data_IF_998947871180
#
_entry.id   IF_998947871180
#
_cell.length_a   1.000
_cell.length_b   1.000
_cell.length_c   1.000
_cell.angle_alpha   90.00
_cell.angle_beta   90.00
_cell.angle_gamma   90.00
#
_symmetry.space_group_name_H-M   'P 1'
#
loop_
_entity.id
_entity.type
_entity.pdbx_description
1 polymer ?
#
# COMPACT_ATOMS: atom_id res chain seq x y z
N UNK A 1 7.71 -17.84 12.84
CA UNK A 1 6.98 -18.56 12.86
C UNK A 1 5.55 -18.85 11.85
N UNK A 2 5.58 -20.01 11.67
CA UNK A 2 4.48 -19.76 10.40
C UNK A 2 2.97 -20.39 11.19
N UNK A 3 2.40 -19.44 11.40
CA UNK A 3 1.34 -19.19 12.27
C UNK A 3 0.04 -20.45 11.51
N UNK A 4 -0.20 -20.17 10.10
CA UNK A 4 -0.74 -20.89 9.26
C UNK A 4 -1.17 -22.15 9.36
N UNK A 5 0.49 -22.41 9.15
CA UNK A 5 1.22 -24.52 9.14
C UNK A 5 0.72 -24.85 10.20
N UNK A 6 1.09 -23.96 11.42
CA UNK A 6 0.78 -24.47 13.02
C UNK A 6 -0.74 -24.72 13.08
N UNK A 7 -1.95 -23.93 12.87
CA UNK A 7 -3.48 -24.45 12.77
C UNK A 7 -3.64 -25.09 12.05
N UNK A 8 -3.08 -25.57 11.36
CA UNK A 8 -3.57 -26.53 10.03
C UNK A 8 -3.40 -27.90 10.61
N UNK A 9 -2.15 -28.23 10.92
CA UNK A 9 -1.57 -29.40 12.16
C UNK A 9 -2.00 -29.18 13.15
N UNK A 10 -3.02 -28.59 13.61
CA UNK A 10 -3.54 -28.47 15.27
C UNK A 10 -5.01 -28.43 14.89
N UNK A 11 -5.63 -28.17 13.63
CA UNK A 11 -6.86 -28.60 13.18
C UNK A 11 -6.99 -30.22 13.00
N UNK A 12 -6.11 -31.08 12.25
CA UNK A 12 -6.01 -31.84 12.11
C UNK A 12 -5.51 -32.77 13.31
N UNK A 13 -5.17 -32.26 14.57
CA UNK A 13 -4.91 -33.23 15.49
C UNK A 13 -6.31 -32.99 16.28
N UNK A 14 -6.97 -31.79 16.55
CA UNK A 14 -8.40 -31.74 16.93
C UNK A 14 -9.19 -32.49 16.24
N UNK A 15 -9.51 -32.73 15.00
CA UNK A 15 -10.11 -33.90 14.82
C UNK A 15 -10.25 -35.03 14.81
N UNK A 16 -8.58 -35.50 14.83
CA UNK A 16 -8.43 -36.85 15.30
C UNK A 16 -9.20 -37.08 16.63
N UNK A 17 -8.38 -36.02 17.78
CA UNK A 17 -8.81 -36.30 18.77
C UNK A 17 -10.70 -36.19 18.91
N UNK A 18 -10.85 -35.65 18.93
CA UNK A 18 -12.81 -36.15 18.74
C UNK A 18 -13.20 -37.17 17.80
N UNK A 19 -12.43 -37.69 16.86
CA UNK A 19 -13.09 -38.84 16.53
C UNK A 19 -12.93 -39.92 17.12
N UNK A 20 -11.44 -40.10 17.91
CA UNK A 20 -11.49 -41.08 18.53
C UNK A 20 -11.83 -41.54 20.09
N UNK A 21 -12.08 -39.99 20.81
CA UNK A 21 -12.18 -39.65 22.44
C UNK A 21 -13.85 -39.86 22.63
N UNK A 22 -14.63 -38.90 21.30
CA UNK A 22 -16.47 -38.53 21.20
C UNK A 22 -16.79 -38.93 20.11
N UNK A 23 -16.18 -40.01 18.83
CA UNK A 23 -16.88 -40.94 18.12
C UNK A 23 -17.56 -39.47 17.23
N UNK A 24 -16.88 -38.14 17.32
CA UNK A 24 -17.47 -36.69 16.74
C UNK A 24 -16.73 -36.77 15.30
N UNK A 25 -17.20 -37.00 13.69
CA UNK A 25 -16.73 -36.86 12.59
C UNK A 25 -16.51 -35.11 12.46
N UNK A 26 -14.81 -34.74 12.24
CA UNK A 26 -15.39 -33.09 11.84
C UNK A 26 -14.37 -33.23 10.89
N UNK A 27 -14.57 -32.30 9.48
CA UNK A 27 -13.94 -31.95 8.57
C UNK A 27 -12.76 -31.03 9.21
N UNK A 28 -11.59 -31.00 9.01
CA UNK A 28 -10.51 -29.69 9.83
C UNK A 28 -10.49 -29.17 8.82
N UNK A 29 -11.07 -29.29 7.45
CA UNK A 29 -10.43 -28.02 6.45
C UNK A 29 -11.98 -27.36 5.98
N UNK A 30 -13.14 -27.99 6.36
CA UNK A 30 -14.88 -27.32 6.15
C UNK A 30 -14.91 -26.56 7.68
N UNK A 31 -14.38 -27.60 8.52
CA UNK A 31 -14.57 -26.76 10.30
C UNK A 31 -13.49 -25.56 10.44
N UNK A 32 -12.42 -25.27 9.24
CA UNK A 32 -11.63 -24.98 10.29
C UNK A 32 -11.43 -23.44 11.15
N UNK A 33 -11.09 -22.99 12.55
CA UNK A 33 -11.09 -22.52 13.36
C UNK A 33 -10.13 -21.20 12.09
N UNK A 34 -10.52 -20.34 12.01
CA UNK A 34 -9.34 -19.28 11.41
C UNK A 34 -8.93 -18.24 12.74
N UNK A 35 -7.88 -17.86 12.97
CA UNK A 35 -7.10 -17.72 14.06
C UNK A 35 -7.42 -15.49 13.62
N UNK A 36 -7.92 -14.61 14.54
CA UNK A 36 -8.26 -13.61 14.54
C UNK A 36 -7.52 -12.87 13.60
N UNK A 37 -6.14 -13.02 13.57
CA UNK A 37 -5.17 -12.23 12.64
C UNK A 37 -5.47 -12.79 10.42
N UNK A 38 -5.80 -14.02 10.71
CA UNK A 38 -6.40 -14.83 9.23
C UNK A 38 -7.85 -14.40 9.21
N UNK A 39 -8.84 -13.96 9.50
CA UNK A 39 -9.91 -13.74 9.80
C UNK A 39 -9.75 -12.04 9.15
N UNK A 40 -9.18 -11.07 9.60
CA UNK A 40 -8.54 -10.04 9.53
C UNK A 40 -7.80 -9.80 8.32
N UNK A 41 -7.33 -10.63 7.99
CA UNK A 41 -6.09 -11.03 6.33
C UNK A 41 -7.45 -10.97 5.34
N UNK A 42 -8.11 -11.66 5.19
CA UNK A 42 -9.43 -12.43 4.60
C UNK A 42 -10.27 -11.06 4.78
N UNK A 43 -10.46 -10.75 5.24
CA UNK A 43 -11.48 -9.02 5.06
C UNK A 43 -10.80 -8.25 4.20
N UNK A 44 -9.62 -7.53 4.43
CA UNK A 44 -8.85 -6.89 4.16
C UNK A 44 -8.04 -7.13 2.67
N UNK A 45 -7.79 -8.52 2.46
CA UNK A 45 -7.80 -8.93 0.61
C UNK A 45 -9.13 -8.26 0.07
N UNK A 46 -10.34 -9.11 0.83
CA UNK A 46 -11.22 -8.49 -0.02
C UNK A 46 -12.20 -7.63 -0.11
N UNK A 47 -11.73 -6.86 1.24
CA UNK A 47 -11.76 -5.14 0.47
C UNK A 47 -11.04 -4.32 -0.43
N UNK A 48 -9.59 -4.92 -0.31
CA UNK A 48 -8.61 -4.41 -1.49
C UNK A 48 -9.24 -4.97 -2.86
N UNK A 49 -9.54 -6.11 -3.34
CA UNK A 49 -10.45 -6.83 -4.70
C UNK A 49 -11.53 -6.55 -4.85
N UNK A 50 -12.39 -5.89 -3.74
CA UNK A 50 -13.69 -5.72 -4.19
C UNK A 50 -13.45 -3.80 -4.67
N UNK A 51 -12.74 -3.32 -3.89
CA UNK A 51 -12.52 -2.23 -4.47
C UNK A 51 -12.33 -1.65 -5.69
N UNK A 52 -11.10 -2.80 -6.31
CA UNK A 52 -11.05 -2.65 -8.14
C UNK A 52 -12.43 -2.56 -8.86
N UNK A 53 -13.71 -3.18 -8.35
CA UNK A 53 -14.78 -3.38 -8.71
C UNK A 53 -16.00 -2.84 -8.56
N UNK A 54 -15.65 -1.74 -7.18
CA UNK A 54 -17.00 -1.24 -7.04
C UNK A 54 -17.78 -0.06 -7.77
N UNK A 55 -19.13 -0.44 -7.10
CA UNK A 55 -19.86 0.42 -7.48
C UNK A 55 -20.12 1.59 -7.48
N UNK A 56 -19.52 2.71 -8.23
CA UNK A 56 -19.62 4.24 -7.91
C UNK A 56 -20.54 4.62 -8.56
N UNK A 57 -21.47 4.07 -8.81
CA UNK A 57 -22.61 4.68 -9.85
C UNK A 57 -23.58 5.44 -8.92
N UNK A 58 -23.35 5.35 -7.60
CA UNK A 58 -24.27 6.40 -6.81
C UNK A 58 -23.19 7.66 -5.73
N UNK A 59 -22.32 7.73 -5.99
CA UNK A 59 -21.37 9.00 -6.10
C UNK A 59 -21.66 10.04 -6.77
N UNK A 60 -21.89 11.50 -6.23
CA UNK A 60 -21.18 12.30 -6.95
C UNK A 60 -21.16 12.76 -7.82
N UNK A 61 -21.37 13.39 -9.39
CA UNK A 61 -19.94 13.54 -10.72
C UNK A 61 -18.74 13.70 -9.94
N UNK A 62 -18.81 14.59 -8.95
CA UNK A 62 -17.75 15.53 -8.22
C UNK A 62 -17.61 15.50 -6.28
N UNK A 63 -16.88 15.02 -5.97
CA UNK A 63 -16.70 15.09 -4.79
C UNK A 63 -15.18 15.56 -4.35
N UNK A 64 -14.91 16.07 -2.48
CA UNK A 64 -13.83 17.24 -2.27
C UNK A 64 -14.55 18.38 -2.14
N UNK A 65 -13.22 19.11 -1.30
CA UNK A 65 -13.30 20.37 -0.58
C UNK A 65 -12.41 21.29 -1.64
N UNK A 66 -12.68 22.52 -2.29
CA UNK A 66 -12.13 23.40 -2.85
C UNK A 66 -10.69 23.48 -2.34
N UNK A 67 -9.14 23.50 -2.43
CA UNK A 67 -9.13 23.70 -4.45
C UNK A 67 -9.21 22.17 -5.01
N UNK A 68 -9.55 21.28 -3.96
CA UNK A 68 -9.20 19.50 -4.40
C UNK A 68 -10.95 19.04 -4.46
N UNK A 69 -11.16 19.30 -6.01
CA UNK A 69 -11.97 18.45 -6.47
C UNK A 69 -12.17 16.78 -7.33
N UNK A 70 -12.22 16.36 -6.82
CA UNK A 70 -12.68 14.86 -7.38
C UNK A 70 -13.29 14.79 -8.52
N UNK A 71 -13.01 14.29 -10.14
CA UNK A 71 -13.82 13.56 -11.01
C UNK A 71 -13.82 12.69 -10.68
N UNK A 72 -15.23 11.99 -11.15
CA UNK A 72 -15.61 10.86 -10.57
C UNK A 72 -14.95 9.95 -11.97
N UNK A 73 -15.42 10.34 -13.06
CA UNK A 73 -14.74 9.75 -14.22
C UNK A 73 -13.48 8.99 -14.28
N UNK A 74 -12.62 9.96 -14.06
CA UNK A 74 -11.26 9.98 -13.69
C UNK A 74 -10.97 9.52 -12.53
N UNK A 75 -11.50 9.10 -11.35
CA UNK A 75 -11.29 8.37 -10.20
C UNK A 75 -11.26 6.72 -10.65
N UNK A 76 -12.97 6.63 -11.15
CA UNK A 76 -13.44 5.50 -11.02
C UNK A 76 -11.84 4.57 -12.26
N UNK A 77 -11.38 5.39 -13.66
CA UNK A 77 -10.99 5.20 -14.21
C UNK A 77 -9.41 4.78 -13.61
N UNK A 78 -8.56 5.81 -12.67
CA UNK A 78 -7.04 5.16 -11.56
C UNK A 78 -7.76 3.98 -11.29
N UNK A 79 -9.18 4.00 -10.54
CA UNK A 79 -9.16 2.97 -9.43
C UNK A 79 -8.89 1.33 -10.09
N UNK A 80 -9.56 1.21 -11.61
CA UNK A 80 -9.76 0.07 -12.31
C UNK A 80 -8.30 0.03 -12.86
N UNK A 81 -7.34 0.66 -12.98
CA UNK A 81 -5.72 0.79 -13.52
C UNK A 81 -5.11 0.28 -12.25
N UNK A 82 -5.29 0.20 -10.89
CA UNK A 82 -5.14 -0.69 -10.14
C UNK A 82 -3.68 -0.13 -9.75
N UNK A 83 -4.27 0.95 -8.91
CA UNK A 83 -2.62 1.93 -8.29
C UNK A 83 -2.12 1.04 -7.33
N UNK A 84 -2.22 0.12 -6.67
CA UNK A 84 -1.94 -0.51 -5.72
C UNK A 84 -0.37 -1.61 -6.40
N UNK A 85 -1.57 -1.96 -7.25
CA UNK A 85 -0.45 -3.21 -8.16
C UNK A 85 0.77 -1.97 -8.87
N UNK A 86 0.87 -0.54 -9.28
CA UNK A 86 1.56 0.21 -10.06
C UNK A 86 2.34 0.10 -8.80
N UNK A 87 1.75 0.71 -7.53
CA UNK A 87 2.62 0.74 -6.02
C UNK A 87 3.58 -0.21 -5.56
N UNK A 88 2.91 -1.32 -5.96
CA UNK A 88 3.85 -2.35 -5.30
C UNK A 88 4.70 -2.65 -6.88
N UNK A 89 4.50 -2.52 -7.94
CA UNK A 89 5.76 -2.42 -9.27
C UNK A 89 6.92 -1.71 -8.79
N UNK A 90 6.59 -0.79 -8.65
CA UNK A 90 7.83 0.27 -8.13
C UNK A 90 8.45 0.17 -6.69
N UNK A 91 7.52 -0.47 -5.75
CA UNK A 91 8.60 -0.63 -4.92
C UNK A 91 9.30 -1.64 -5.00
N UNK A 92 8.74 -2.83 -5.67
CA UNK A 92 9.65 -3.99 -6.55
C UNK A 92 10.99 -3.26 -7.17
N UNK A 93 10.61 -2.47 -8.29
CA UNK A 93 11.37 -2.14 -8.81
C UNK A 93 12.93 -1.76 -7.95
N UNK A 94 12.34 -0.76 -7.09
CA UNK A 94 13.60 -0.01 -6.10
C UNK A 94 14.04 -1.41 -5.31
N UNK A 95 13.66 -2.53 -5.11
CA UNK A 95 14.39 -3.38 -4.09
C UNK A 95 14.93 -4.10 -4.65
N UNK A 96 14.60 -4.78 -5.98
CA UNK A 96 14.65 -6.32 -6.88
C UNK A 96 16.62 -5.83 -6.87
N UNK A 97 17.07 -5.46 -6.34
CA UNK A 97 18.80 -5.30 -6.01
C UNK A 97 19.07 -4.81 -5.00
N UNK A 98 20.11 -4.88 -3.83
CA UNK A 98 20.59 -4.35 -3.25
C UNK A 98 21.25 -3.21 -3.38
N UNK A 99 21.87 -3.12 -4.40
CA UNK A 99 22.35 -1.56 -5.32
C UNK A 99 21.32 -0.80 -5.28
N UNK A 100 20.08 -0.84 -5.93
CA UNK A 100 19.02 -0.09 -6.55
C UNK A 100 18.53 0.38 -5.12
N UNK A 101 18.28 -0.26 -3.80
CA UNK A 101 17.85 0.07 -2.75
C UNK A 101 18.54 1.07 -2.24
N UNK A 102 20.36 0.86 -2.43
CA UNK A 102 21.48 1.64 -1.57
C UNK A 102 21.58 2.81 -2.43
N UNK A 103 21.11 2.84 -3.64
CA UNK A 103 21.50 4.26 -4.58
C UNK A 103 20.11 5.11 -3.77
N UNK A 104 18.72 4.49 -4.10
CA UNK A 104 17.86 5.17 -3.86
C UNK A 104 17.82 5.91 -2.49
N UNK A 105 18.03 5.51 -1.31
CA UNK A 105 18.64 5.67 0.00
C UNK A 105 19.35 6.58 -0.37
N UNK A 106 20.63 6.74 -1.02
CA UNK A 106 21.51 7.56 -1.09
C UNK A 106 21.13 9.10 -1.77
N UNK A 107 20.02 8.85 -2.50
CA UNK A 107 19.40 9.82 -3.47
C UNK A 107 18.61 10.48 -2.54
N UNK A 108 17.72 9.82 -1.22
CA UNK A 108 17.05 10.65 -0.37
C UNK A 108 17.93 11.34 0.31
N UNK A 109 19.22 10.90 1.11
CA UNK A 109 20.02 11.40 1.77
C UNK A 109 20.81 12.39 1.13
N UNK A 110 21.18 12.16 0.07
CA UNK A 110 22.27 13.44 -0.83
C UNK A 110 20.96 14.92 -0.79
N UNK A 111 19.67 14.12 -1.44
CA UNK A 111 18.79 15.14 -1.82
C UNK A 111 18.16 16.19 -0.41
N UNK A 112 18.31 15.95 1.07
CA UNK A 112 18.05 16.41 1.92
C UNK A 112 19.38 16.84 2.47
N UNK A 113 20.45 16.57 2.40
CA UNK A 113 22.01 17.12 3.00
C UNK A 113 22.07 18.55 2.00
N UNK A 114 21.45 18.27 0.20
CA UNK A 114 21.29 19.45 -0.63
C UNK A 114 19.74 20.49 -0.49
N UNK A 115 18.83 20.40 0.51
CA UNK A 115 17.97 21.03 0.38
C UNK A 115 17.00 21.10 -0.87
N UNK A 116 17.23 19.73 -1.71
CA UNK A 116 16.77 19.77 -3.05
C UNK A 116 14.95 19.60 -2.82
N UNK A 117 14.95 19.01 -1.91
CA UNK A 117 12.96 18.78 -1.86
C UNK A 117 12.58 20.16 -1.53
N UNK A 118 11.64 20.39 -1.66
CA UNK A 118 11.09 21.80 -1.66
C UNK A 118 9.43 21.59 -1.27
N UNK A 119 8.45 22.05 -0.41
CA UNK A 119 7.42 22.00 -0.32
C UNK A 119 7.06 23.47 -0.14
N UNK A 120 5.73 24.19 -0.56
CA UNK A 120 6.26 25.46 -0.51
C UNK A 120 6.78 26.08 -0.40
N UNK A 121 8.03 25.79 -1.51
CA UNK A 121 9.11 26.69 -1.78
C UNK A 121 9.99 27.00 -0.37
N UNK A 122 9.44 26.13 0.49
CA UNK A 122 10.72 25.87 1.54
C UNK A 122 11.28 24.29 1.51
N UNK A 123 12.64 24.31 1.83
CA UNK A 123 13.01 22.89 2.01
C UNK A 123 12.18 22.16 2.72
N UNK A 124 11.96 21.01 2.90
CA UNK A 124 11.46 19.90 3.32
C UNK A 124 12.27 18.47 3.15
N UNK A 125 12.56 18.16 4.11
CA UNK A 125 13.65 17.02 3.70
C UNK A 125 12.45 15.55 4.13
N UNK A 126 13.02 14.49 3.12
CA UNK A 126 11.79 13.62 3.40
C UNK A 126 12.47 12.43 4.03
N UNK A 127 11.30 11.43 5.31
CA UNK A 127 11.78 10.99 5.44
C UNK A 127 13.08 9.48 4.72
N UNK A 128 14.10 8.94 5.73
CA UNK A 128 14.86 7.49 4.89
C UNK A 128 14.00 7.06 5.59
N UNK A 129 13.05 6.39 4.50
CA UNK A 129 11.77 4.88 5.11
C UNK A 129 12.37 4.04 4.33
N UNK A 130 12.59 2.60 4.66
CA UNK A 130 12.32 1.57 4.38
C UNK A 130 11.22 1.12 3.17
N UNK A 131 11.96 1.18 1.95
CA UNK A 131 10.36 0.32 1.49
C UNK A 131 10.40 -0.91 1.74
N UNK A 132 9.14 -1.40 1.73
CA UNK A 132 8.60 -2.10 1.98
C UNK A 132 7.51 -3.13 1.27
N UNK A 133 7.86 -4.10 1.47
CA UNK A 133 7.19 -5.20 0.34
C UNK A 133 5.93 -5.31 0.91
N UNK A 134 4.52 -5.48 -0.40
CA UNK A 134 3.35 -6.14 0.42
C UNK A 134 3.53 -8.13 0.51
N UNK A 135 3.29 -8.42 1.24
CA UNK A 135 3.22 -9.80 2.43
C UNK A 135 1.37 -9.84 1.64
N UNK A 136 1.48 -10.80 1.05
CA UNK A 136 -0.48 -11.56 1.15
C UNK A 136 -0.85 -11.84 2.51
N UNK A 137 0.13 -12.82 3.30
CA UNK A 137 -0.38 -13.06 4.48
C UNK A 137 -0.26 -12.46 5.55
N UNK A 138 0.03 -11.05 5.25
CA UNK A 138 0.02 -10.18 6.22
C UNK A 138 -1.11 -8.86 6.38
N UNK A 139 -1.72 -8.92 7.00
CA UNK A 139 -2.94 -7.80 6.69
C UNK A 139 -3.20 -6.34 6.67
N UNK A 140 -1.87 -6.57 7.44
CA UNK A 140 -1.10 -4.84 7.28
C UNK A 140 -0.01 -4.27 6.59
N UNK A 141 0.77 -5.58 5.39
CA UNK A 141 1.39 -4.96 4.37
C UNK A 141 0.99 -4.04 3.62
N UNK A 142 0.08 -3.84 2.76
CA UNK A 142 -0.59 -3.44 1.67
C UNK A 142 -0.79 -1.94 2.68
N UNK A 143 -0.90 -1.59 3.58
CA UNK A 143 -1.36 -0.35 4.28
C UNK A 143 0.42 0.19 4.18
N UNK A 144 1.56 -0.78 5.06
CA UNK A 144 2.59 0.00 5.18
C UNK A 144 3.12 -0.04 3.94
N UNK A 145 3.31 -0.67 2.63
CA UNK A 145 3.28 -0.38 1.38
C UNK A 145 2.98 1.22 1.00
N UNK A 146 1.89 1.37 1.10
CA UNK A 146 1.01 2.45 0.61
C UNK A 146 1.63 3.43 1.41
N UNK A 147 1.54 3.41 2.79
CA UNK A 147 1.88 4.37 3.86
C UNK A 147 3.46 5.00 2.83
N UNK A 148 4.76 3.98 3.29
CA UNK A 148 5.60 4.11 2.82
C UNK A 148 5.83 4.87 1.56
N UNK A 149 5.11 4.47 0.45
CA UNK A 149 5.39 5.03 -1.17
C UNK A 149 4.66 6.32 -1.01
N UNK A 150 3.99 6.64 -0.06
CA UNK A 150 3.30 7.90 -0.01
C UNK A 150 3.71 8.99 1.09
N UNK A 151 4.56 8.51 1.36
CA UNK A 151 5.60 9.27 2.47
C UNK A 151 6.81 9.94 1.37
N UNK A 152 6.76 8.95 0.52
CA UNK A 152 8.19 9.54 -0.95
C UNK A 152 7.23 10.78 -1.66
N UNK A 153 6.04 10.58 -2.06
CA UNK A 153 5.20 11.45 -2.56
C UNK A 153 5.05 12.58 -2.31
N UNK A 154 5.04 13.05 -1.06
CA UNK A 154 4.71 14.18 -0.12
C UNK A 154 5.63 15.19 -0.75
N UNK A 155 5.73 16.06 -1.93
CA UNK A 155 6.61 16.71 -2.50
C UNK A 155 5.05 17.77 -3.49
N UNK A 156 5.06 19.14 -3.02
CA UNK A 156 4.09 19.72 -3.78
C UNK A 156 2.72 19.73 -3.59
N UNK A 157 1.91 20.63 -2.29
CA UNK A 157 1.06 21.10 -2.02
C UNK A 157 1.48 22.75 -2.89
N UNK A 158 0.47 22.65 -3.73
CA UNK A 158 0.54 24.57 -3.99
C UNK A 158 -0.94 24.46 -4.43
N UNK A 159 -1.74 25.30 -3.68
CA UNK A 159 -2.24 26.20 -3.63
C UNK A 159 -2.58 26.89 -4.70
N UNK A 160 -3.25 26.67 -5.73
CA UNK A 160 -3.75 27.88 -6.95
C UNK A 160 -2.83 28.74 -7.71
N UNK A 161 -2.35 28.37 -8.82
CA UNK A 161 -1.63 29.34 -9.50
C UNK A 161 -1.61 28.92 -11.06
N UNK A 162 -2.62 28.60 -12.15
CA UNK A 162 -2.27 28.71 -13.67
C UNK A 162 -1.03 28.88 -13.65
N UNK A 163 -0.71 27.68 -14.57
CA UNK A 163 0.65 28.00 -14.59
C UNK A 163 2.04 27.07 -14.12
N UNK A 164 1.61 25.61 -14.06
CA UNK A 164 2.55 24.65 -14.39
C UNK A 164 2.44 23.36 -13.99
N UNK A 165 2.12 22.49 -14.53
CA UNK A 165 1.61 21.14 -14.31
C UNK A 165 2.95 20.68 -14.14
N UNK A 166 3.32 19.81 -13.34
CA UNK A 166 4.79 18.92 -13.08
C UNK A 166 5.08 19.25 -12.03
N UNK A 167 4.97 18.80 -10.69
CA UNK A 167 5.91 18.58 -9.70
C UNK A 167 5.50 17.67 -8.74
N UNK A 168 4.53 16.48 -9.48
CA UNK A 168 4.85 15.26 -8.48
C UNK A 168 5.41 14.30 -8.85
N UNK A 169 7.16 14.80 -9.01
CA UNK A 169 7.99 14.18 -9.79
C UNK A 169 9.25 14.63 -8.91
N UNK A 170 8.92 14.20 -8.08
CA UNK A 170 10.64 13.95 -6.98
C UNK A 170 11.57 13.19 -6.99
N UNK A 171 11.38 11.91 -5.73
CA UNK A 171 12.51 11.35 -5.40
C UNK A 171 12.24 9.98 -6.32
N UNK A 172 10.82 9.12 -6.92
CA UNK A 172 11.05 8.39 -7.41
C UNK A 172 11.35 8.52 -9.32
N UNK A 173 10.71 9.91 -9.80
CA UNK A 173 10.78 10.01 -10.44
C UNK A 173 12.83 10.49 -11.43
N UNK A 174 12.96 11.13 -10.25
CA UNK A 174 14.22 12.16 -10.07
C UNK A 174 15.13 10.07 -10.00
N UNK A 175 15.26 9.15 -9.44
CA UNK A 175 15.57 8.29 -9.39
C UNK A 175 15.42 7.14 -10.51
N UNK A 176 14.37 6.97 -11.20
CA UNK A 176 13.72 6.33 -12.71
C UNK A 176 14.85 7.04 -13.90
N UNK A 177 15.19 8.33 -13.58
CA UNK A 177 15.72 9.16 -14.85
C UNK A 177 17.36 9.01 -14.54
N UNK A 178 17.81 7.95 -13.55
CA UNK A 178 18.97 8.22 -13.00
C UNK A 178 19.88 7.50 -14.71
N UNK A 179 21.41 7.51 -14.59
CA UNK A 179 21.70 6.82 -16.28
C UNK A 179 21.85 5.31 -15.82
N UNK A 180 21.90 4.97 -14.17
CA UNK A 180 22.15 3.16 -14.08
C UNK A 180 20.63 2.26 -14.03
N UNK A 181 19.42 3.48 -14.17
CA UNK A 181 18.11 2.79 -13.91
C UNK A 181 17.12 2.80 -15.38
N UNK A 182 18.14 3.29 -16.94
CA UNK A 182 17.14 3.53 -17.65
C UNK A 182 16.84 1.98 -18.27
N UNK A 183 16.84 0.93 -17.33
CA UNK A 183 15.98 -0.07 -18.05
C UNK A 183 14.33 -0.54 -17.23
N UNK A 184 14.66 0.71 -16.22
CA UNK A 184 13.31 0.32 -15.23
C UNK A 184 12.40 1.62 -15.84
N UNK A 185 11.14 1.14 -16.45
CA UNK A 185 10.26 1.89 -16.74
C UNK A 185 8.96 1.15 -15.56
N UNK A 186 9.08 1.66 -14.31
CA UNK A 186 8.03 1.25 -13.59
C UNK A 186 6.22 2.07 -14.23
N UNK A 187 5.28 1.69 -14.33
CA UNK A 187 4.13 2.44 -14.90
C UNK A 187 4.14 2.98 -13.86
N UNK A 188 4.08 4.66 -14.49
CA UNK A 188 4.16 5.55 -13.70
C UNK A 188 2.90 6.45 -13.11
N UNK A 189 2.87 6.36 -11.65
CA UNK A 189 1.83 6.60 -10.76
C UNK A 189 1.31 8.38 -10.84
N UNK A 190 0.50 8.30 -12.12
CA UNK A 190 0.44 9.71 -12.21
C UNK A 190 -0.96 10.09 -11.43
N UNK A 191 -1.25 11.30 -10.71
CA UNK A 191 -1.77 12.00 -10.12
C UNK A 191 -2.99 10.86 -8.94
N UNK A 192 -3.97 10.74 -9.82
CA UNK A 192 -5.52 10.43 -9.82
C UNK A 192 -5.08 9.26 -8.86
N UNK A 193 -3.82 8.43 -9.26
CA UNK A 193 -3.43 7.26 -8.68
C UNK A 193 -2.80 7.43 -7.18
N UNK A 194 -2.33 8.33 -7.06
CA UNK A 194 -1.89 9.29 -5.55
C UNK A 194 -3.09 9.30 -4.79
N UNK A 195 -3.99 9.88 -5.25
CA UNK A 195 -5.57 10.20 -4.52
C UNK A 195 -6.06 8.68 -4.58
N UNK A 196 -6.49 7.73 -5.09
CA UNK A 196 -7.12 6.63 -4.99
C UNK A 196 -6.06 5.93 -4.00
N UNK A 197 -4.89 6.15 -3.99
CA UNK A 197 -4.06 5.30 -2.79
C UNK A 197 -4.28 6.21 -1.18
N UNK A 198 -4.44 7.13 -1.59
CA UNK A 198 -4.56 7.88 -0.10
C UNK A 198 -6.21 7.59 0.22
N UNK A 199 -6.87 7.32 -0.31
CA UNK A 199 -8.60 6.81 -0.16
C UNK A 199 -8.38 5.48 0.51
N UNK A 200 -7.19 4.85 -0.01
CA UNK A 200 -6.96 3.65 0.79
C UNK A 200 -6.03 3.23 1.62
N UNK A 201 -4.87 3.79 1.65
CA UNK A 201 -4.51 4.34 3.17
C UNK A 201 -5.17 5.06 4.24
N UNK A 202 -6.15 5.40 3.83
CA UNK A 202 -7.09 6.01 4.91
C UNK A 202 -7.96 5.04 5.26
N UNK A 203 -8.90 4.21 4.61
CA UNK A 203 -9.91 2.96 5.07
C UNK A 203 -8.88 2.12 5.49
N UNK A 204 -7.63 1.53 5.22
CA UNK A 204 -6.60 0.35 5.66
C UNK A 204 -6.30 0.84 6.71
N UNK A 205 -6.15 2.52 7.30
CA UNK A 205 -5.66 2.73 8.23
C UNK A 205 -6.34 2.20 9.66
N UNK A 206 -7.74 2.30 9.93
CA UNK A 206 -8.72 2.12 10.79
C UNK A 206 -8.69 0.39 11.32
N UNK A 207 -7.88 -0.57 10.47
CA UNK A 207 -8.07 -1.99 10.70
C UNK A 207 -5.97 -1.43 11.46
N UNK A 208 -5.57 -0.88 10.94
CA UNK A 208 -4.22 -0.70 12.30
C UNK A 208 -4.51 -0.31 13.44
N UNK A 209 -5.36 0.93 13.52
CA UNK A 209 -5.93 1.80 14.38
C UNK A 209 -6.84 0.45 14.94
N UNK A 210 -7.47 -0.24 14.82
CA UNK A 210 -8.57 -1.43 15.98
C UNK A 210 -7.55 -2.61 15.87
N UNK A 211 -6.80 -2.91 15.43
CA UNK A 211 -6.19 -4.35 15.26
C UNK A 211 -4.73 -4.35 15.79
N UNK A 212 -3.93 -3.34 15.32
CA UNK A 212 -2.78 -2.77 15.92
C UNK A 212 -2.44 -2.65 17.21
N UNK A 213 -3.04 -2.23 17.60
CA UNK A 213 -3.22 -1.88 19.14
C UNK A 213 -3.05 -3.04 20.44
N UNK A 214 -3.31 -4.17 19.87
CA UNK A 214 -3.40 -5.62 20.77
C UNK A 214 -2.13 -6.31 19.92
N UNK A 215 -1.11 -6.24 18.86
CA UNK A 215 0.21 -6.81 19.24
C UNK A 215 1.56 -6.53 20.10
N UNK A 216 0.92 -6.11 20.80
CA UNK A 216 2.34 -5.91 22.04
C UNK A 216 1.75 -6.52 23.28
N UNK A 217 1.80 -7.73 23.26
CA UNK A 217 1.28 -8.21 24.38
C UNK A 217 2.00 -10.13 24.26
#
# INVERSE_FOLDING_TARGET
MDNATNNDTAMVVFAWILQEEHKFDIDPVAHHIHCFPHIINICIQHLINGYKCADFSGLPRTWGNPPRVLHKKEYITAVQEDPIWHGWETVQCICDSGQHWCNFQQTIESGNANQSFMKGGVPFPLPVVQLLHDVVTRWDSTYYMINCLRALDQVCDHHYSVLISKALLQVIDLWVRMPWNTNLVPEKLEQMHWEVLQDLEFALQVSIQVFGAHGQC
#
